data_IF_894076733317
#
_entry.id   IF_894076733317
#
_cell.length_a   1.000
_cell.length_b   1.000
_cell.length_c   1.000
_cell.angle_alpha   90.00
_cell.angle_beta   90.00
_cell.angle_gamma   90.00
#
_symmetry.space_group_name_H-M   'P 1'
#
loop_
_entity.id
_entity.type
_entity.pdbx_description
1 polymer ?
#
# COMPACT_ATOMS: atom_id res chain seq x y z
N UNK A 1 -31.54 -29.73 9.66
CA UNK A 1 -31.11 -28.22 9.89
C UNK A 1 -29.49 -28.68 9.83
N UNK A 2 -28.41 -28.33 8.62
CA UNK A 2 -27.08 -28.10 8.91
C UNK A 2 -26.20 -27.38 9.74
N UNK A 3 -25.54 -28.42 10.01
CA UNK A 3 -24.67 -27.38 11.23
C UNK A 3 -23.52 -26.23 10.52
N UNK A 4 -23.82 -25.37 11.00
CA UNK A 4 -23.01 -24.36 10.43
C UNK A 4 -21.39 -24.72 11.14
N UNK A 5 -20.61 -24.88 10.31
CA UNK A 5 -18.96 -24.90 10.69
C UNK A 5 -19.11 -23.66 11.06
N UNK A 6 -18.69 -23.91 12.56
CA UNK A 6 -17.87 -22.82 13.08
C UNK A 6 -16.28 -22.85 12.66
N UNK A 7 -16.33 -21.72 12.03
CA UNK A 7 -14.25 -21.82 11.31
C UNK A 7 -14.06 -21.45 13.06
N UNK A 8 -12.74 -22.38 13.53
CA UNK A 8 -11.63 -21.83 14.35
C UNK A 8 -11.16 -20.44 13.77
N UNK A 9 -10.98 -19.48 14.21
CA UNK A 9 -10.07 -18.50 14.41
C UNK A 9 -8.53 -19.56 14.65
N UNK A 10 -8.14 -19.41 13.31
CA UNK A 10 -6.78 -20.57 13.45
C UNK A 10 -5.98 -19.46 13.06
N UNK A 11 -5.06 -18.75 14.27
CA UNK A 11 -3.41 -18.42 14.67
C UNK A 11 -3.82 -17.02 13.28
N UNK A 12 -3.62 -16.13 13.80
CA UNK A 12 -2.59 -14.92 13.67
C UNK A 12 -1.90 -15.25 13.00
N UNK A 13 -1.28 -14.95 11.56
CA UNK A 13 -0.45 -15.06 10.84
C UNK A 13 1.15 -14.68 11.06
N UNK A 14 1.99 -15.25 12.10
CA UNK A 14 3.01 -15.04 12.92
C UNK A 14 4.23 -14.59 11.49
N UNK A 15 4.31 -13.25 10.80
CA UNK A 15 4.83 -13.05 9.86
C UNK A 15 5.63 -12.08 10.48
N UNK A 16 6.79 -11.39 10.27
CA UNK A 16 7.89 -10.63 10.92
C UNK A 16 8.05 -10.14 9.39
N UNK A 17 7.40 -8.82 9.07
CA UNK A 17 7.33 -8.69 7.99
C UNK A 17 8.72 -7.46 8.15
N UNK A 18 9.81 -7.46 6.99
CA UNK A 18 10.69 -6.52 7.69
C UNK A 18 10.70 -5.58 6.31
N UNK A 19 9.54 -5.41 5.43
CA UNK A 19 9.49 -4.23 4.65
C UNK A 19 8.18 -4.41 3.73
N UNK A 20 7.89 -3.28 2.72
CA UNK A 20 6.77 -3.31 1.97
C UNK A 20 7.05 -2.41 0.47
N UNK A 21 6.29 -3.24 -0.24
CA UNK A 21 6.56 -2.54 -1.65
C UNK A 21 5.16 -2.43 -2.10
N UNK A 22 4.90 -1.37 -2.09
CA UNK A 22 3.32 -0.33 -2.51
C UNK A 22 3.22 -0.15 -3.92
N UNK A 23 2.37 -0.48 -5.57
CA UNK A 23 2.69 -0.14 -6.38
C UNK A 23 1.09 0.71 -6.65
N UNK A 24 1.02 1.29 -7.09
CA UNK A 24 -0.33 2.14 -6.91
C UNK A 24 -0.82 2.33 -5.88
N UNK A 25 -0.68 2.11 -4.66
CA UNK A 25 -1.83 1.59 -3.58
C UNK A 25 -2.48 3.15 -3.06
N UNK A 26 -3.55 2.87 -2.43
CA UNK A 26 -4.13 3.79 -2.23
C UNK A 26 -5.15 3.19 -0.45
N UNK A 27 -5.23 4.11 -0.04
CA UNK A 27 -6.23 4.29 1.61
C UNK A 27 -7.90 3.98 1.23
N UNK A 28 -7.83 2.64 1.69
CA UNK A 28 -9.59 2.03 1.52
C UNK A 28 -10.35 2.85 1.94
N UNK A 29 -11.32 3.21 1.05
CA UNK A 29 -12.72 3.87 1.49
C UNK A 29 -13.75 3.32 2.03
N UNK A 30 -13.36 1.87 1.98
CA UNK A 30 -14.03 0.99 2.96
C UNK A 30 -14.47 1.42 4.80
N UNK A 31 -15.41 1.55 5.03
CA UNK A 31 -15.69 2.52 6.84
C UNK A 31 -15.20 1.02 7.72
N UNK A 32 -14.80 0.08 7.37
CA UNK A 32 -14.37 -1.15 8.24
C UNK A 32 -13.15 -1.09 8.35
N UNK A 33 -12.55 -0.63 6.93
CA UNK A 33 -11.01 -0.34 7.13
C UNK A 33 -10.23 1.13 7.78
N UNK A 34 -10.98 1.80 8.48
CA UNK A 34 -10.83 2.92 8.89
C UNK A 34 -9.62 2.75 10.18
N UNK A 35 -10.06 1.47 11.03
CA UNK A 35 -9.57 1.48 12.23
C UNK A 35 -7.97 0.76 11.83
N UNK A 36 -7.70 0.89 10.62
CA UNK A 36 -5.96 0.26 10.51
C UNK A 36 -5.35 1.47 10.03
N UNK A 37 -5.97 2.58 9.60
CA UNK A 37 -5.39 3.73 9.67
C UNK A 37 -5.15 4.64 10.98
N UNK A 38 -5.36 4.00 11.94
CA UNK A 38 -5.43 5.39 13.44
C UNK A 38 -3.65 5.18 13.48
N UNK A 39 -3.03 4.02 13.08
CA UNK A 39 -1.95 3.80 13.92
C UNK A 39 -0.23 3.92 12.71
N UNK A 40 0.51 4.62 12.43
CA UNK A 40 1.63 4.72 11.46
C UNK A 40 2.39 3.39 11.63
N UNK A 41 2.74 3.03 10.64
CA UNK A 41 3.48 1.46 10.24
C UNK A 41 4.93 1.73 10.36
N UNK A 42 5.52 1.26 11.38
CA UNK A 42 7.10 1.62 11.78
C UNK A 42 7.66 0.29 10.62
N UNK A 43 7.52 0.02 9.86
CA UNK A 43 8.32 -0.69 8.39
C UNK A 43 8.68 0.66 7.47
N UNK A 44 9.80 -0.45 6.69
CA UNK A 44 10.57 0.12 5.62
C UNK A 44 9.28 0.22 4.50
N UNK A 45 9.00 0.90 3.73
CA UNK A 45 7.74 1.00 2.58
C UNK A 45 8.30 1.93 1.36
N UNK A 46 8.32 0.99 0.79
CA UNK A 46 8.48 1.35 -0.94
C UNK A 46 6.97 2.03 -1.53
N UNK A 47 7.31 3.14 -2.15
CA UNK A 47 5.80 3.18 -3.28
C UNK A 47 6.50 4.20 -4.53
N UNK A 48 5.37 3.17 -5.20
CA UNK A 48 5.91 3.56 -6.58
C UNK A 48 4.39 4.26 -6.89
N UNK A 49 4.66 5.12 -7.28
CA UNK A 49 3.72 5.87 -7.66
C UNK A 49 3.61 6.75 -9.90
N UNK A 50 2.96 6.21 -10.19
CA UNK A 50 2.67 6.63 -11.71
C UNK A 50 2.12 8.47 -11.79
N UNK A 51 2.73 9.26 -12.41
CA UNK A 51 2.13 10.99 -11.97
C UNK A 51 0.76 11.12 -13.50
N UNK A 52 1.17 9.91 -14.26
CA UNK A 52 -0.30 9.81 -15.33
C UNK A 52 -1.50 8.65 -15.14
N UNK A 53 -1.66 8.34 -13.98
CA UNK A 53 -2.39 7.09 -12.96
C UNK A 53 -3.69 7.61 -13.06
N UNK A 54 -4.93 7.89 -14.02
CA UNK A 54 -6.44 8.05 -13.62
C UNK A 54 -6.91 7.37 -13.22
N UNK A 55 -6.97 6.25 -12.87
CA UNK A 55 -7.29 4.98 -12.19
C UNK A 55 -7.30 5.62 -10.33
N UNK A 56 -5.97 5.10 -10.18
CA UNK A 56 -5.50 5.63 -8.60
C UNK A 56 -4.66 7.08 -8.59
N UNK A 57 -5.56 7.85 -8.46
CA UNK A 57 -4.92 9.49 -8.74
C UNK A 57 -3.81 9.55 -7.68
N UNK A 58 -2.71 10.36 -7.95
CA UNK A 58 -1.50 10.60 -6.64
C UNK A 58 -1.59 10.99 -5.98
N UNK A 59 -2.76 11.63 -5.65
CA UNK A 59 -2.83 12.12 -4.40
C UNK A 59 -3.41 11.57 -3.55
N UNK A 60 -3.96 9.93 -3.60
CA UNK A 60 -4.52 9.14 -2.62
C UNK A 60 -3.59 8.25 -2.26
N UNK A 61 -2.19 8.17 -3.03
CA UNK A 61 -1.27 7.27 -2.99
C UNK A 61 -0.02 8.01 -2.24
N UNK A 62 -0.43 9.39 -2.36
CA UNK A 62 0.78 10.15 -1.82
C UNK A 62 -0.46 10.36 -0.24
N UNK A 63 -1.58 10.21 0.06
CA UNK A 63 -2.46 10.11 1.45
C UNK A 63 -2.02 8.84 2.10
N UNK A 64 -2.03 7.58 1.63
CA UNK A 64 -1.29 6.42 1.65
C UNK A 64 0.12 6.60 2.41
N UNK A 65 1.21 6.90 2.09
CA UNK A 65 2.44 7.27 2.45
C UNK A 65 2.36 8.44 3.65
N UNK A 66 1.66 8.57 4.11
CA UNK A 66 1.28 9.62 5.29
C UNK A 66 1.09 8.69 6.43
N UNK A 67 1.12 7.18 6.53
CA UNK A 67 0.56 6.20 7.14
C UNK A 67 1.72 5.59 7.75
N UNK A 68 2.93 5.74 7.06
CA UNK A 68 4.23 5.13 7.27
C UNK A 68 5.20 5.93 7.46
N UNK A 69 5.95 5.42 8.67
CA UNK A 69 6.95 5.89 9.48
C UNK A 69 8.48 5.78 7.69
N UNK A 70 8.91 7.20 7.66
CA UNK A 70 10.32 7.25 6.38
C UNK A 70 9.79 6.30 5.19
N UNK A 71 8.51 6.87 4.42
CA UNK A 71 8.58 5.81 3.28
C UNK A 71 9.47 6.16 2.00
N UNK A 72 9.73 5.33 1.05
CA UNK A 72 10.63 6.19 0.33
C UNK A 72 9.94 6.05 -1.15
N UNK A 73 9.77 6.77 -1.94
CA UNK A 73 9.33 6.88 -2.68
C UNK A 73 9.68 7.32 -4.11
N UNK A 74 9.09 6.61 -5.09
CA UNK A 74 9.77 6.15 -6.78
C UNK A 74 8.38 6.99 -7.51
N UNK A 75 8.77 8.11 -8.28
CA UNK A 75 7.75 8.14 -9.27
C UNK A 75 7.85 7.75 -10.49
N UNK A 76 7.37 7.17 -11.81
CA UNK A 76 7.16 6.90 -13.01
C UNK A 76 6.10 8.36 -13.43
N UNK A 77 6.74 8.83 -15.20
CA UNK A 77 5.49 9.21 -15.66
C UNK A 77 4.32 8.66 -16.74
N UNK A 78 4.66 6.83 -16.60
CA UNK A 78 3.56 5.99 -16.20
C UNK A 78 2.31 5.89 -15.84
N UNK A 79 1.59 5.71 -16.44
CA UNK A 79 -0.33 5.75 -16.01
C UNK A 79 -0.36 4.36 -14.49
N UNK A 80 -1.60 3.61 -14.70
CA UNK A 80 -1.95 2.26 -14.16
C UNK A 80 -1.05 1.14 -14.69
N UNK A 81 -0.07 0.94 -15.16
CA UNK A 81 1.12 -0.09 -15.70
C UNK A 81 2.18 -0.09 -14.73
N UNK A 82 2.30 -1.58 -13.93
CA UNK A 82 3.45 -1.89 -13.53
C UNK A 82 4.45 -1.55 -14.20
N UNK A 83 5.60 -0.37 -13.20
CA UNK A 83 6.58 0.14 -14.86
C UNK A 83 7.12 -1.22 -15.67
N UNK A 84 7.17 -0.89 -16.94
CA UNK A 84 8.39 -1.34 -17.61
C UNK A 84 9.93 -0.55 -17.20
N UNK A 85 10.62 -1.07 -16.81
CA UNK A 85 12.00 -1.03 -16.07
C UNK A 85 12.83 0.12 -16.54
N UNK A 86 12.34 0.95 -17.45
CA UNK A 86 13.51 1.34 -18.64
C UNK A 86 13.37 3.19 -18.09
N UNK A 87 12.53 3.52 -16.98
CA UNK A 87 12.54 5.19 -16.47
C UNK A 87 11.70 5.33 -15.01
N UNK A 88 12.69 4.71 -13.82
CA UNK A 88 12.87 5.25 -12.87
C UNK A 88 13.42 6.14 -12.54
N UNK A 89 12.98 7.50 -12.31
CA UNK A 89 14.25 8.69 -11.63
C UNK A 89 14.10 8.14 -9.96
N UNK A 90 15.22 7.69 -9.51
CA UNK A 90 14.71 7.92 -7.60
C UNK A 90 15.31 9.38 -7.02
N UNK A 91 14.22 9.80 -6.51
CA UNK A 91 14.25 10.93 -5.67
C UNK A 91 14.21 10.40 -4.43
N UNK A 92 16.09 10.37 -4.36
CA UNK A 92 16.54 10.44 -2.90
C UNK A 92 16.68 11.59 -2.28
N UNK A 93 15.82 11.99 -1.13
CA UNK A 93 15.71 13.05 -0.52
C UNK A 93 16.45 12.99 0.82
#
# INVERSE_FOLDING_TARGET
>A
TFPCRKWKKDTEFVADFKFVILVAGFKSLCKPHLNYYNLKVNLPSLHVIGDTDNVIIKERSEELMTYFENPVLIRHPGGHLCARWERIERSIY
#
